data_IF_491070778298
#
_entry.id   IF_491070778298
#
_cell.length_a   1.000
_cell.length_b   1.000
_cell.length_c   1.000
_cell.angle_alpha   90.00
_cell.angle_beta   90.00
_cell.angle_gamma   90.00
#
_symmetry.space_group_name_H-M   'P 1'
#
loop_
_entity.id
_entity.type
_entity.pdbx_description
1 polymer ?
#
# COMPACT_ATOMS: atom_id res chain seq x y z
N UNK A 1 29.09 1.28 50.47
CA UNK A 1 30.53 1.82 50.04
C UNK A 1 30.34 2.56 48.59
N UNK A 2 30.14 3.72 47.94
CA UNK A 2 29.45 4.13 46.71
C UNK A 2 31.45 4.15 45.77
N UNK A 3 31.74 2.85 45.74
CA UNK A 3 32.79 3.09 45.12
C UNK A 3 32.95 3.67 43.71
N UNK A 4 34.07 4.62 43.76
CA UNK A 4 34.64 5.64 42.65
C UNK A 4 34.83 4.06 41.72
N UNK A 5 33.98 4.00 40.88
CA UNK A 5 34.63 2.92 39.50
C UNK A 5 35.57 3.47 38.87
N UNK A 6 35.89 4.36 38.61
CA UNK A 6 36.65 5.39 38.17
C UNK A 6 38.31 5.65 37.94
N UNK A 7 38.50 4.85 39.40
CA UNK A 7 39.76 4.52 39.68
C UNK A 7 40.72 3.48 39.16
N UNK A 8 39.81 2.22 38.96
CA UNK A 8 40.08 0.84 37.87
C UNK A 8 40.15 1.46 36.82
N UNK A 9 40.60 2.79 36.28
CA UNK A 9 40.47 2.88 34.43
C UNK A 9 41.86 3.36 34.58
N UNK A 10 42.62 2.67 33.75
CA UNK A 10 44.10 2.93 32.86
C UNK A 10 43.42 4.18 32.13
N UNK A 11 45.03 5.13 33.07
CA UNK A 11 44.77 6.44 32.69
C UNK A 11 44.85 6.84 30.92
N UNK A 12 44.01 7.81 30.72
CA UNK A 12 43.04 7.56 28.95
C UNK A 12 42.33 6.73 28.63
N UNK A 13 41.74 5.79 29.46
CA UNK A 13 40.54 4.62 28.82
C UNK A 13 39.45 4.80 28.90
N UNK A 14 39.09 5.45 30.12
CA UNK A 14 37.85 5.62 30.45
C UNK A 14 36.54 6.70 29.33
N UNK A 15 37.35 8.00 29.36
CA UNK A 15 36.78 8.70 28.29
C UNK A 15 36.66 8.08 26.60
N UNK A 16 37.55 7.33 25.97
CA UNK A 16 37.75 6.59 25.00
C UNK A 16 36.65 5.51 25.25
N UNK A 17 36.23 4.64 26.12
CA UNK A 17 35.31 3.76 26.47
C UNK A 17 34.22 4.48 26.63
N UNK A 18 33.77 5.45 27.12
CA UNK A 18 32.24 5.94 27.27
C UNK A 18 32.16 6.89 25.77
N UNK A 19 32.93 7.31 24.95
CA UNK A 19 32.66 7.81 23.48
C UNK A 19 32.30 7.16 22.51
N UNK A 20 32.98 5.77 22.71
CA UNK A 20 32.89 3.97 22.06
C UNK A 20 31.57 3.89 22.33
N UNK A 21 30.74 3.73 23.69
CA UNK A 21 29.65 3.25 24.18
C UNK A 21 28.64 4.49 23.45
N UNK A 22 28.76 5.52 23.32
CA UNK A 22 27.57 6.71 23.12
C UNK A 22 27.66 6.38 21.85
N UNK A 23 28.96 6.53 20.67
CA UNK A 23 28.93 6.33 19.53
C UNK A 23 27.85 4.93 18.97
N UNK A 24 28.21 3.95 19.47
CA UNK A 24 27.60 2.49 19.44
C UNK A 24 25.90 2.73 19.84
N UNK A 25 25.92 3.51 21.01
CA UNK A 25 24.23 3.92 21.75
C UNK A 25 23.49 4.72 20.29
N UNK A 26 23.80 5.88 20.19
CA UNK A 26 23.40 6.42 18.74
C UNK A 26 23.34 5.84 17.39
N UNK A 27 24.53 4.80 17.42
CA UNK A 27 24.40 4.10 15.92
C UNK A 27 23.38 3.31 15.85
N UNK A 28 23.25 2.75 17.31
CA UNK A 28 21.49 1.23 17.22
C UNK A 28 20.37 2.50 17.54
N UNK A 29 20.22 3.26 18.26
CA UNK A 29 18.79 4.08 18.00
C UNK A 29 18.60 4.62 16.64
N UNK A 30 19.50 5.23 16.12
CA UNK A 30 19.54 5.54 14.52
C UNK A 30 18.90 4.20 13.99
N UNK A 31 19.32 2.83 13.58
CA UNK A 31 19.06 2.38 12.76
C UNK A 31 17.50 1.62 13.67
N UNK A 32 17.14 2.01 15.23
CA UNK A 32 15.72 1.47 15.22
C UNK A 32 14.80 2.29 14.92
N UNK A 33 15.18 3.60 14.56
CA UNK A 33 14.48 4.95 14.20
C UNK A 33 13.90 4.71 12.70
N UNK A 34 14.97 4.12 11.82
CA UNK A 34 14.47 4.11 10.60
C UNK A 34 14.49 2.59 10.15
N UNK A 35 13.99 1.66 11.13
CA UNK A 35 13.28 0.60 11.28
C UNK A 35 11.83 0.65 10.96
N UNK A 36 11.72 1.09 12.42
CA UNK A 36 10.37 1.90 12.75
C UNK A 36 9.62 2.90 11.56
N UNK A 37 10.50 3.72 10.84
CA UNK A 37 10.27 4.62 9.93
C UNK A 37 9.40 3.50 8.43
N UNK A 38 10.70 2.74 8.83
CA UNK A 38 10.48 1.68 7.21
C UNK A 38 9.09 1.11 7.53
N UNK A 39 8.91 0.57 8.86
CA UNK A 39 7.56 -0.15 8.97
C UNK A 39 5.93 0.73 8.84
N UNK A 40 6.89 1.75 9.27
CA UNK A 40 5.76 2.78 9.24
C UNK A 40 5.06 3.24 7.62
N UNK A 41 6.39 2.75 7.05
CA UNK A 41 5.53 3.19 5.32
C UNK A 41 4.95 1.85 5.13
N UNK A 42 5.44 0.67 5.08
CA UNK A 42 4.73 -0.60 4.81
C UNK A 42 3.59 -0.60 5.39
N UNK A 43 3.12 -0.30 6.50
CA UNK A 43 1.94 -0.46 7.08
C UNK A 43 1.10 0.65 6.16
N UNK A 44 1.45 1.59 5.41
CA UNK A 44 0.46 2.83 5.19
C UNK A 44 0.81 2.29 3.69
N UNK A 45 1.10 2.27 2.93
CA UNK A 45 1.34 1.71 1.70
C UNK A 45 0.21 0.29 1.42
N UNK A 46 0.22 -0.68 2.25
CA UNK A 46 -0.21 -2.27 3.04
C UNK A 46 -1.47 -1.45 3.08
N UNK A 47 -2.01 -0.57 3.46
CA UNK A 47 -3.76 -0.07 4.29
C UNK A 47 -4.19 0.74 2.76
N UNK A 48 -3.08 1.41 2.15
CA UNK A 48 -3.20 2.02 0.68
C UNK A 48 -4.14 1.96 -0.66
N UNK A 49 -3.17 0.11 -0.11
CA UNK A 49 -3.43 -1.02 -1.33
C UNK A 49 -4.81 -1.71 -1.07
N UNK A 50 -4.93 -2.03 0.78
CA UNK A 50 -5.76 -2.67 0.66
C UNK A 50 -7.77 -1.67 0.68
N UNK A 51 -7.31 -0.36 0.72
CA UNK A 51 -8.60 0.47 0.31
C UNK A 51 -8.80 0.45 -0.76
N UNK A 52 -7.70 0.34 -1.98
CA UNK A 52 -8.13 0.26 -3.58
C UNK A 52 -8.60 -0.48 -3.63
N UNK A 53 -8.53 -2.15 -3.32
CA UNK A 53 -9.13 -3.61 -3.19
C UNK A 53 -10.86 -3.04 -3.14
N UNK A 54 -10.50 -2.71 -1.67
CA UNK A 54 -12.38 -2.94 -1.25
C UNK A 54 -13.00 -1.84 -2.35
N UNK A 55 -12.41 -0.36 -2.73
CA UNK A 55 -13.28 0.29 -3.73
C UNK A 55 -13.27 -0.40 -4.91
N UNK A 56 -12.14 -1.36 -5.10
CA UNK A 56 -12.27 -2.00 -6.48
C UNK A 56 -13.83 -3.47 -6.47
N UNK A 57 -13.84 -3.71 -5.69
CA UNK A 57 -14.51 -4.72 -5.04
C UNK A 57 -15.85 -3.90 -5.13
N UNK A 58 -15.87 -2.76 -4.59
CA UNK A 58 -17.47 -2.15 -4.56
C UNK A 58 -17.88 -1.73 -5.85
N UNK A 59 -16.87 -1.19 -6.78
CA UNK A 59 -17.23 -1.06 -8.02
C UNK A 59 -17.72 -1.93 -8.69
N UNK A 60 -17.25 -3.30 -8.46
CA UNK A 60 -17.14 -4.67 -9.62
C UNK A 60 -19.24 -5.11 -9.02
N UNK A 61 -19.28 -4.98 -7.67
CA UNK A 61 -20.74 -5.04 -7.10
C UNK A 61 -21.56 -4.54 -7.54
N UNK A 62 -21.54 -2.89 -8.15
CA UNK A 62 -21.83 -2.36 -8.62
C UNK A 62 -22.24 -2.56 -9.96
N UNK A 63 -21.41 -3.01 -10.86
CA UNK A 63 -21.61 -3.21 -12.28
C UNK A 63 -22.13 -4.16 -12.51
N UNK A 64 -22.62 -5.49 -11.18
CA UNK A 64 -22.88 -6.19 -11.55
C UNK A 64 -24.37 -6.83 -10.62
N UNK A 65 -24.99 -4.99 -10.70
CA UNK A 65 -26.07 -4.94 -9.82
C UNK A 65 -26.59 -4.93 -8.90
N UNK A 66 -25.52 -4.97 -8.05
CA UNK A 66 -25.39 -5.52 -6.67
C UNK A 66 -24.99 -3.92 -5.98
N UNK A 67 -26.07 -3.92 -4.35
CA UNK A 67 -25.66 -2.76 -3.09
C UNK A 67 -26.14 -1.57 -4.18
N UNK A 68 -26.52 -0.99 -4.92
CA UNK A 68 -26.92 -0.15 -5.36
C UNK A 68 -27.63 1.15 -5.09
N UNK A 69 -28.21 0.47 -3.57
CA UNK A 69 -29.04 1.13 -2.42
C UNK A 69 -28.01 2.56 -2.11
N UNK A 70 -26.79 2.14 -2.47
CA UNK A 70 -26.11 3.00 -1.90
C UNK A 70 -25.60 4.40 -3.07
N UNK A 71 -26.11 4.26 -4.10
CA UNK A 71 -26.27 5.12 -5.34
C UNK A 71 -26.75 5.91 -5.07
N UNK A 72 -26.86 7.21 -5.77
CA UNK A 72 -27.96 8.52 -5.45
C UNK A 72 -28.45 8.22 -7.43
N UNK A 73 -29.32 8.92 -7.55
CA UNK A 73 -30.20 8.77 -9.19
C UNK A 73 -29.09 9.39 -10.54
N UNK A 74 -27.57 10.65 -10.25
CA UNK A 74 -27.18 10.76 -10.83
C UNK A 74 -25.78 9.34 -11.09
N UNK A 75 -25.71 8.35 -9.77
CA UNK A 75 -24.68 7.94 -10.03
C UNK A 75 -24.83 6.25 -10.63
N UNK A 76 -25.95 6.07 -10.70
CA UNK A 76 -27.01 5.44 -11.27
C UNK A 76 -26.77 5.12 -12.59
N UNK A 77 -27.54 6.33 -12.93
CA UNK A 77 -27.63 6.67 -14.90
C UNK A 77 -26.12 7.11 -15.16
N UNK A 78 -25.26 7.22 -14.68
CA UNK A 78 -23.52 7.10 -15.45
C UNK A 78 -23.24 5.33 -15.20
N UNK A 79 -23.64 4.56 -13.98
CA UNK A 79 -23.85 2.85 -14.40
C UNK A 79 -24.35 2.77 -15.15
N UNK A 80 -25.55 3.13 -15.62
CA UNK A 80 -26.25 2.48 -16.21
C UNK A 80 -26.02 2.40 -17.99
N UNK A 81 -25.30 4.24 -18.13
CA UNK A 81 -25.03 4.28 -19.43
C UNK A 81 -23.25 3.70 -19.85
N UNK A 82 -22.77 3.27 -18.81
CA UNK A 82 -21.68 3.03 -19.06
C UNK A 82 -21.46 1.54 -19.04
N UNK A 83 -22.50 0.50 -18.52
CA UNK A 83 -23.06 -0.70 -18.86
C UNK A 83 -23.53 -0.73 -20.50
N UNK A 84 -24.36 0.35 -20.63
CA UNK A 84 -24.78 0.34 -22.03
C UNK A 84 -23.45 0.44 -23.08
N UNK A 85 -22.96 1.01 -22.80
CA UNK A 85 -22.23 1.58 -23.68
C UNK A 85 -20.73 0.46 -23.90
N UNK A 86 -20.58 -0.08 -22.99
CA UNK A 86 -19.28 -1.42 -22.31
C UNK A 86 -20.06 -2.70 -23.34
N UNK A 87 -21.36 -3.01 -23.17
CA UNK A 87 -22.07 -3.59 -24.04
C UNK A 87 -22.25 -3.34 -25.25
N UNK A 88 -22.31 -2.80 -26.06
CA UNK A 88 -22.70 -2.32 -27.42
C UNK A 88 -21.38 -2.98 -27.89
N UNK A 89 -19.85 -2.05 -27.58
CA UNK A 89 -18.55 -2.45 -27.46
C UNK A 89 -18.48 -4.19 -27.94
N UNK A 90 -18.84 -4.59 -26.80
CA UNK A 90 -18.51 -6.48 -26.72
C UNK A 90 -19.26 -6.52 -27.70
N UNK A 91 -20.35 -6.59 -27.55
CA UNK A 91 -21.21 -7.08 -29.14
C UNK A 91 -20.51 -6.71 -29.98
N UNK A 92 -20.14 -5.41 -30.44
CA UNK A 92 -19.74 -5.32 -31.86
C UNK A 92 -18.34 -5.75 -32.05
N UNK A 93 -17.47 -5.87 -31.41
CA UNK A 93 -16.46 -7.07 -31.51
C UNK A 93 -16.36 -8.44 -31.46
N UNK A 94 -17.59 -9.13 -31.23
CA UNK A 94 -18.27 -10.39 -31.29
C UNK A 94 -18.44 -10.39 -32.67
N UNK A 95 -19.07 -9.28 -32.98
CA UNK A 95 -19.74 -9.66 -34.59
C UNK A 95 -18.87 -9.19 -35.95
N UNK A 96 -17.98 -8.78 -35.19
CA UNK A 96 -16.32 -8.32 -35.96
C UNK A 96 -15.79 -9.36 -35.86
N UNK A 97 -15.22 -10.71 -35.11
CA UNK A 97 -14.66 -11.95 -34.94
C UNK A 97 -15.45 -12.69 -36.12
N UNK A 98 -16.70 -12.97 -35.20
CA UNK A 98 -17.00 -14.02 -36.32
C UNK A 98 -17.20 -13.35 -37.82
N UNK A 99 -17.70 -12.08 -38.43
CA UNK A 99 -17.36 -11.87 -39.87
C UNK A 99 -16.19 -11.88 -40.18
N UNK A 100 -15.18 -11.64 -39.89
CA UNK A 100 -13.89 -12.13 -39.53
C UNK A 100 -13.63 -13.62 -40.24
N UNK A 101 -14.08 -14.53 -39.33
CA UNK A 101 -13.91 -15.91 -38.96
C UNK A 101 -14.60 -16.16 -40.69
N UNK A 102 -15.91 -15.74 -40.85
CA UNK A 102 -16.56 -16.60 -41.37
C UNK A 102 -15.84 -16.35 -43.23
N UNK A 103 -14.85 -15.04 -43.34
CA UNK A 103 -14.60 -14.63 -44.07
C UNK A 103 -12.87 -15.32 -44.22
N UNK A 104 -12.62 -15.58 -43.52
CA UNK A 104 -11.19 -17.15 -43.46
C UNK A 104 -11.70 -18.12 -44.01
N UNK A 105 -13.07 -18.63 -44.30
CA UNK A 105 -13.18 -19.87 -44.42
C UNK A 105 -13.44 -19.81 -46.28
#
# INVERSE_FOLDING_TARGET
>A
TKGKLCEYSTDANMEKILERYERYSYAERALTLTDLQSQGNWVVESNKLKAKTENLQKSQRHLMGEQLDSLNLKQLGQLEQQLESSLKNVRSRQSQLMLNSIAEL
#
